data_IF_691645611621
#
_entry.id   IF_691645611621
#
_cell.length_a   1.000
_cell.length_b   1.000
_cell.length_c   1.000
_cell.angle_alpha   90.00
_cell.angle_beta   90.00
_cell.angle_gamma   90.00
#
_symmetry.space_group_name_H-M   'P 1'
#
loop_
_entity.id
_entity.type
_entity.pdbx_description
1 polymer ?
#
# COMPACT_ATOMS: atom_id res chain seq x y z
N UNK A 1 4.78 -16.53 -8.14
CA UNK A 1 4.89 -16.12 -6.20
C UNK A 1 6.37 -16.68 -6.37
N UNK A 2 6.98 -16.18 -5.15
CA UNK A 2 8.44 -16.28 -4.62
C UNK A 2 8.49 -17.26 -4.36
N UNK A 3 8.73 -18.50 -4.29
CA UNK A 3 9.05 -19.84 -3.47
C UNK A 3 9.79 -19.58 -1.79
N UNK A 4 9.29 -19.71 -1.23
CA UNK A 4 10.14 -19.55 0.18
C UNK A 4 9.80 -20.87 1.05
N UNK A 5 11.19 -20.98 1.72
CA UNK A 5 11.43 -22.71 2.58
C UNK A 5 10.32 -22.66 3.72
N UNK A 6 9.97 -23.26 4.39
CA UNK A 6 9.01 -23.04 5.24
C UNK A 6 9.87 -23.32 6.39
N UNK A 7 11.56 -23.81 6.22
CA UNK A 7 12.49 -23.96 7.52
C UNK A 7 12.81 -22.69 7.45
N UNK A 8 12.91 -21.47 6.22
CA UNK A 8 13.68 -20.15 6.75
C UNK A 8 12.75 -19.44 7.34
N UNK A 9 10.88 -19.83 7.54
CA UNK A 9 10.21 -18.84 7.93
C UNK A 9 9.59 -19.54 9.09
N UNK A 10 9.74 -20.81 9.66
CA UNK A 10 8.85 -21.14 10.98
C UNK A 10 10.23 -21.71 11.91
N UNK A 11 10.26 -21.15 13.20
CA UNK A 11 10.39 -21.98 14.19
C UNK A 11 10.52 -23.77 13.87
N UNK A 12 11.81 -24.10 14.66
CA UNK A 12 11.77 -25.81 14.27
C UNK A 12 10.62 -26.84 14.79
N UNK A 13 10.36 -26.12 16.11
CA UNK A 13 9.21 -26.78 17.11
C UNK A 13 7.98 -26.81 16.47
N UNK A 14 7.70 -25.34 15.81
CA UNK A 14 6.43 -25.71 15.19
C UNK A 14 6.22 -26.13 13.51
N UNK A 15 7.54 -26.37 12.95
CA UNK A 15 7.77 -27.47 11.85
C UNK A 15 7.42 -28.72 12.04
N UNK A 16 7.64 -29.24 13.57
CA UNK A 16 7.62 -30.30 14.18
C UNK A 16 6.55 -30.47 14.30
N UNK A 17 5.25 -29.52 14.34
CA UNK A 17 4.23 -29.50 14.86
C UNK A 17 3.16 -30.03 13.58
N UNK A 18 3.33 -29.24 12.68
CA UNK A 18 2.72 -28.69 11.18
C UNK A 18 3.17 -30.50 10.52
N UNK A 19 4.16 -30.63 10.56
CA UNK A 19 4.54 -31.92 9.96
C UNK A 19 3.76 -33.47 10.65
N UNK A 20 3.30 -32.88 11.51
CA UNK A 20 2.75 -34.06 12.43
C UNK A 20 0.97 -34.27 11.34
N UNK A 21 0.52 -33.45 11.07
CA UNK A 21 -0.77 -32.72 10.34
C UNK A 21 -0.61 -32.98 8.89
N UNK A 22 0.23 -32.52 8.09
CA UNK A 22 0.69 -32.09 7.01
C UNK A 22 2.47 -32.53 6.83
N UNK A 23 2.65 -33.39 5.97
CA UNK A 23 4.11 -33.62 5.95
C UNK A 23 3.86 -34.35 4.55
N UNK A 24 5.14 -33.06 3.21
CA UNK A 24 5.43 -33.78 1.70
C UNK A 24 3.93 -33.01 1.01
N UNK A 25 3.47 -31.64 1.81
CA UNK A 25 2.70 -31.19 0.61
C UNK A 25 2.51 -29.97 0.82
N UNK A 26 2.10 -28.77 0.08
CA UNK A 26 2.42 -27.73 0.12
C UNK A 26 0.81 -26.79 1.10
N UNK A 27 0.87 -26.27 1.73
CA UNK A 27 -0.40 -25.47 2.78
C UNK A 27 -0.17 -24.22 2.35
N UNK A 28 -1.38 -23.58 1.90
CA UNK A 28 -1.27 -22.25 1.80
C UNK A 28 -2.13 -21.81 3.53
N UNK A 29 -1.03 -20.46 3.71
CA UNK A 29 -1.66 -20.23 4.97
C UNK A 29 -2.47 -18.67 4.71
N UNK A 30 -3.32 -18.77 4.91
CA UNK A 30 -4.60 -17.75 4.82
C UNK A 30 -3.84 -16.29 5.36
N UNK A 31 -4.15 -15.06 4.84
CA UNK A 31 -3.73 -14.03 5.17
C UNK A 31 -4.42 -13.62 6.54
N UNK A 32 -3.91 -13.23 7.63
CA UNK A 32 -5.03 -12.84 8.31
C UNK A 32 -5.81 -11.35 9.04
N UNK A 33 -6.93 -11.53 9.50
CA UNK A 33 -7.34 -10.72 9.53
C UNK A 33 -6.65 -8.99 9.62
N UNK A 34 -5.77 -9.16 10.39
CA UNK A 34 -4.76 -7.91 10.24
C UNK A 34 -4.02 -8.36 9.08
N UNK A 35 -4.40 -7.19 8.07
CA UNK A 35 -3.92 -7.09 6.35
C UNK A 35 -2.39 -6.18 6.73
N UNK A 36 -1.40 -6.89 7.08
CA UNK A 36 -0.13 -6.38 6.89
C UNK A 36 -0.24 -5.43 5.55
N UNK A 37 0.15 -4.23 5.79
CA UNK A 37 0.08 -3.82 4.16
C UNK A 37 1.29 -4.15 3.47
N UNK A 38 0.99 -3.88 2.01
CA UNK A 38 2.31 -4.81 1.61
C UNK A 38 3.36 -2.97 1.30
N UNK A 39 4.53 -3.81 2.10
CA UNK A 39 5.35 -2.81 1.73
C UNK A 39 6.09 -2.51 3.53
N UNK A 40 5.07 -2.68 4.22
CA UNK A 40 5.30 -2.15 5.93
C UNK A 40 6.86 -2.66 5.97
N UNK A 41 7.16 -4.18 5.69
CA UNK A 41 8.31 -4.81 6.55
C UNK A 41 9.30 -4.81 5.45
N UNK A 42 9.38 -4.44 4.08
CA UNK A 42 10.41 -3.90 3.53
C UNK A 42 11.01 -2.65 3.00
N UNK A 43 10.51 -1.46 3.93
CA UNK A 43 10.91 -0.14 4.15
C UNK A 43 10.71 0.09 2.37
N UNK A 44 9.83 -0.37 1.78
CA UNK A 44 9.32 -0.20 0.48
C UNK A 44 8.62 1.42 1.15
N UNK A 45 7.43 1.56 1.56
CA UNK A 45 6.51 2.34 1.55
C UNK A 45 7.49 3.86 2.59
N UNK A 46 8.40 3.56 3.31
CA UNK A 46 9.60 4.69 3.43
C UNK A 46 10.25 5.43 2.26
N UNK A 47 10.57 3.84 1.34
CA UNK A 47 11.51 4.63 -0.14
C UNK A 47 10.38 5.68 -0.52
N UNK A 48 9.40 5.13 -0.90
CA UNK A 48 8.43 6.22 -2.02
C UNK A 48 8.14 6.95 -1.06
N UNK A 49 7.73 7.64 0.30
CA UNK A 49 7.51 8.64 0.53
C UNK A 49 9.29 9.96 0.68
N UNK A 50 10.41 8.85 0.62
CA UNK A 50 11.55 10.06 0.74
C UNK A 50 11.86 10.60 -0.62
N UNK A 51 11.47 9.41 -1.89
CA UNK A 51 11.67 10.01 -3.58
C UNK A 51 10.80 11.07 -3.48
N UNK A 52 9.04 10.44 -3.21
CA UNK A 52 8.32 11.88 -3.47
C UNK A 52 8.44 13.21 -2.77
N UNK A 53 8.99 13.17 -1.41
CA UNK A 53 9.37 14.45 -0.92
C UNK A 53 10.96 15.41 -1.92
N UNK A 54 11.63 14.12 -2.14
CA UNK A 54 12.75 14.49 -2.84
C UNK A 54 12.47 15.43 -4.59
N UNK A 55 11.15 14.51 -5.02
CA UNK A 55 10.48 14.94 -6.42
C UNK A 55 9.74 16.66 -6.24
N UNK A 56 9.44 16.68 -4.94
CA UNK A 56 8.11 17.67 -4.68
C UNK A 56 9.70 19.26 -4.55
N UNK A 57 10.64 18.96 -3.73
CA UNK A 57 11.86 19.94 -3.35
C UNK A 57 12.49 20.37 -4.54
N UNK A 58 12.61 19.60 -6.15
CA UNK A 58 13.19 19.16 -6.60
C UNK A 58 12.48 20.39 -7.64
N UNK A 59 11.69 20.29 -7.30
CA UNK A 59 10.10 20.62 -8.23
C UNK A 59 10.28 22.11 -7.69
N UNK A 60 9.86 22.25 -6.33
CA UNK A 60 10.21 24.01 -5.96
C UNK A 60 11.51 24.28 -6.15
N UNK A 61 12.23 23.75 -6.17
CA UNK A 61 13.90 24.35 -6.85
C UNK A 61 13.72 24.38 -8.34
N UNK A 62 13.02 24.97 -9.10
CA UNK A 62 12.45 25.10 -10.24
C UNK A 62 12.82 24.32 -11.64
N UNK A 63 12.74 22.94 -11.20
CA UNK A 63 13.25 21.64 -12.28
C UNK A 63 12.11 21.36 -12.90
N UNK A 64 12.07 21.52 -14.28
CA UNK A 64 10.64 20.98 -15.23
C UNK A 64 10.04 20.03 -14.99
N UNK A 65 9.28 19.58 -15.52
CA UNK A 65 8.02 17.90 -15.40
C UNK A 65 9.30 17.23 -16.10
N UNK A 66 9.58 17.27 -17.31
CA UNK A 66 10.33 16.84 -18.25
C UNK A 66 11.36 16.03 -17.25
N UNK A 67 12.46 17.50 -16.81
CA UNK A 67 13.49 17.22 -16.03
C UNK A 67 13.21 15.66 -14.88
N UNK A 68 11.93 15.95 -14.47
CA UNK A 68 12.08 15.03 -13.10
C UNK A 68 11.42 13.94 -14.05
N UNK A 69 10.88 13.66 -15.08
CA UNK A 69 10.46 12.20 -15.52
C UNK A 69 11.61 11.69 -15.94
N UNK A 70 12.84 11.83 -16.03
CA UNK A 70 13.70 11.35 -16.76
C UNK A 70 14.71 10.88 -14.91
N UNK A 71 14.97 12.07 -14.29
CA UNK A 71 15.89 11.97 -13.59
C UNK A 71 15.20 10.58 -12.46
N UNK A 72 14.23 10.47 -12.43
CA UNK A 72 13.35 9.64 -11.65
C UNK A 72 13.04 8.37 -12.10
N UNK A 73 12.82 8.53 -13.45
CA UNK A 73 12.62 7.27 -14.64
C UNK A 73 10.75 6.70 -14.34
N UNK A 74 9.81 7.88 -14.17
CA UNK A 74 8.73 8.05 -13.73
C UNK A 74 8.35 8.79 -15.08
N UNK A 75 6.99 8.25 -15.76
CA UNK A 75 5.74 8.71 -16.37
C UNK A 75 5.06 10.29 -15.92
N UNK A 76 4.80 11.09 -16.54
CA UNK A 76 4.37 12.58 -16.82
C UNK A 76 3.54 12.50 -15.85
N UNK A 77 2.26 11.72 -16.05
CA UNK A 77 0.91 11.37 -14.91
C UNK A 77 1.59 11.23 -13.91
N UNK A 78 2.76 9.91 -13.52
CA UNK A 78 2.90 9.68 -12.34
C UNK A 78 3.86 11.66 -11.37
N UNK A 79 4.64 11.99 -11.98
CA UNK A 79 5.40 13.11 -12.00
C UNK A 79 4.19 14.18 -11.45
N UNK A 80 3.22 14.58 -12.29
CA UNK A 80 2.15 15.34 -12.09
C UNK A 80 1.32 15.03 -10.97
N UNK A 81 1.37 13.95 -10.78
CA UNK A 81 0.01 13.35 -9.19
C UNK A 81 1.04 13.55 -8.09
N UNK A 82 2.68 13.16 -8.68
CA UNK A 82 3.45 13.82 -7.20
C UNK A 82 3.49 15.04 -6.87
N UNK A 83 4.10 15.87 -7.89
CA UNK A 83 3.77 17.61 -7.57
C UNK A 83 2.84 18.34 -7.22
N UNK A 84 1.69 18.24 -7.93
CA UNK A 84 0.60 18.61 -8.06
C UNK A 84 -0.81 18.31 -6.70
N UNK A 85 -0.38 16.80 -6.58
CA UNK A 85 -1.44 16.46 -5.15
C UNK A 85 -0.88 17.06 -4.22
N UNK A 86 -2.14 17.96 -3.77
CA UNK A 86 -1.90 18.42 -2.30
C UNK A 86 -2.28 17.63 -1.21
N UNK A 87 -2.45 16.38 -1.63
CA UNK A 87 -3.11 15.20 -0.72
C UNK A 87 -1.57 14.56 -0.66
N UNK A 88 -0.55 14.67 0.40
CA UNK A 88 0.45 13.45 0.74
C UNK A 88 -0.65 12.32 0.79
N UNK A 89 -0.14 11.72 -0.66
CA UNK A 89 -1.01 9.86 -0.46
C UNK A 89 -0.06 9.42 0.65
N UNK A 90 -0.86 9.80 1.62
CA UNK A 90 -1.23 8.69 3.36
C UNK A 90 -1.71 7.35 2.31
N UNK A 91 -0.45 6.75 1.95
CA UNK A 91 -0.89 5.25 2.13
C UNK A 91 -1.58 5.56 3.43
N UNK A 92 -3.14 4.86 3.04
CA UNK A 92 -3.85 5.32 4.08
C UNK A 92 -3.83 4.30 5.31
N UNK A 93 -3.19 4.82 6.18
CA UNK A 93 -2.21 4.47 7.15
C UNK A 93 -4.07 3.34 7.63
N UNK A 94 -4.72 2.22 6.84
CA UNK A 94 -5.03 1.56 7.39
C UNK A 94 -4.67 0.33 9.10
N UNK A 95 -4.93 1.05 9.90
CA UNK A 95 -4.56 0.69 11.17
C UNK A 95 -6.23 0.09 11.12
N UNK A 96 -5.62 -1.60 11.44
CA UNK A 96 -6.83 -2.74 11.59
C UNK A 96 -7.89 -1.93 13.06
N UNK A 97 -8.19 -0.53 12.83
CA UNK A 97 -8.65 -0.16 14.09
C UNK A 97 -10.19 0.05 13.66
N UNK A 98 -11.16 -0.24 14.79
CA UNK A 98 -12.50 0.24 14.41
C UNK A 98 -13.25 1.44 14.11
N UNK A 99 -12.18 2.80 14.17
CA UNK A 99 -12.11 4.24 13.74
C UNK A 99 -12.05 4.46 12.28
N UNK A 100 -11.33 3.88 11.55
CA UNK A 100 -11.19 3.31 10.05
C UNK A 100 -11.83 2.76 9.76
N UNK A 101 -12.28 1.92 10.05
CA UNK A 101 -13.47 0.97 9.09
C UNK A 101 -14.54 1.47 9.13
N UNK A 102 -14.79 2.63 10.37
CA UNK A 102 -16.38 3.13 10.56
C UNK A 102 -15.71 4.41 9.48
N UNK A 103 -15.16 5.28 10.04
CA UNK A 103 -14.57 6.24 8.62
C UNK A 103 -14.85 6.36 7.33
N UNK A 104 -14.39 4.73 6.53
CA UNK A 104 -14.44 4.07 5.20
C UNK A 104 -16.16 3.72 5.22
N UNK A 105 -16.65 3.45 6.29
CA UNK A 105 -18.42 3.40 6.03
C UNK A 105 -18.91 4.72 5.71
N UNK A 106 -18.65 5.57 6.86
CA UNK A 106 -19.17 6.35 6.40
C UNK A 106 -19.25 7.71 5.17
N UNK A 107 -18.03 7.49 4.79
CA UNK A 107 -17.66 8.27 3.43
C UNK A 107 -18.03 7.48 2.28
N UNK A 108 -18.23 6.15 2.12
CA UNK A 108 -18.84 5.30 1.49
C UNK A 108 -20.38 5.90 1.07
N UNK A 109 -20.53 5.78 2.40
CA UNK A 109 -22.02 6.30 2.37
C UNK A 109 -22.79 7.88 2.09
N UNK A 110 -21.45 8.67 2.12
CA UNK A 110 -21.91 9.91 1.64
C UNK A 110 -21.88 9.86 0.51
N UNK A 111 -20.76 9.02 -0.20
CA UNK A 111 -20.79 9.11 -1.76
C UNK A 111 -22.25 8.39 -2.45
N UNK A 112 -22.52 7.39 -1.31
CA UNK A 112 -23.86 6.67 -2.58
C UNK A 112 -24.79 7.55 -2.01
N UNK A 113 -24.83 8.13 -1.25
CA UNK A 113 -26.23 8.99 -1.24
C UNK A 113 -25.89 10.31 -1.92
N UNK A 114 -24.94 10.80 -2.12
CA UNK A 114 -24.52 12.24 -3.10
C UNK A 114 -25.07 11.56 -4.72
N UNK A 115 -24.59 10.61 -5.19
CA UNK A 115 -25.16 9.77 -6.33
C UNK A 115 -26.96 10.10 -6.65
N UNK A 116 -27.64 9.45 -5.65
CA UNK A 116 -28.76 9.46 -5.73
C UNK A 116 -29.29 10.34 -5.77
N UNK A 117 -28.85 11.74 -5.80
CA UNK A 117 -29.40 12.80 -5.18
C UNK A 117 -29.62 13.63 -6.72
N UNK A 118 -28.51 12.72 -7.79
CA UNK A 118 -28.66 14.03 -8.98
C UNK A 118 -29.23 13.43 -10.19
N UNK A 119 -30.02 12.69 -10.11
CA UNK A 119 -30.76 11.60 -11.11
C UNK A 119 -32.04 12.50 -11.35
N UNK A 120 -32.58 13.07 -10.58
CA UNK A 120 -33.89 13.74 -10.83
C UNK A 120 -34.03 15.22 -11.09
N UNK A 121 -33.52 15.30 -12.48
CA UNK A 121 -33.79 16.94 -13.31
C UNK A 121 -33.93 16.68 -14.90
#
# INVERSE_FOLDING_TARGET
MKYRNAQDIFPEDLLKQIQRYVSGETIYIPAGNGKRSWGETSGYQQFIRERNAAIKADFEAGQTIDDLMEKYCLSYDSIKRIVYSKKEVSMLKYSATLESAKAYAEEKMRQILFQSGSCAT
#
